data_IF_570893427810
#
_entry.id   IF_570893427810
#
_cell.length_a   1.000
_cell.length_b   1.000
_cell.length_c   1.000
_cell.angle_alpha   90.00
_cell.angle_beta   90.00
_cell.angle_gamma   90.00
#
_symmetry.space_group_name_H-M   'P 1'
#
loop_
_entity.id
_entity.type
_entity.pdbx_description
1 polymer ?
#
# COMPACT_ATOMS: atom_id res chain seq x y z
N UNK A 1 1.35 -57.07 50.40
CA UNK A 1 0.44 -56.16 50.47
C UNK A 1 0.85 -55.81 48.56
N UNK A 2 0.32 -56.16 47.64
CA UNK A 2 -0.90 -54.59 47.12
C UNK A 2 -0.21 -53.88 46.22
N UNK A 3 -0.66 -53.41 45.43
CA UNK A 3 -1.84 -53.93 44.43
C UNK A 3 -1.33 -53.79 42.90
N UNK A 4 -1.33 -54.48 41.68
CA UNK A 4 -0.91 -54.15 40.05
C UNK A 4 -2.29 -52.85 39.81
N UNK A 5 -1.91 -51.92 39.13
CA UNK A 5 -2.60 -51.04 38.53
C UNK A 5 -2.70 -50.84 36.93
N UNK A 6 -3.39 -51.76 36.48
CA UNK A 6 -3.57 -51.89 35.08
C UNK A 6 -4.31 -50.69 34.67
N UNK A 7 -3.47 -49.94 33.64
CA UNK A 7 -4.33 -48.80 32.94
C UNK A 7 -5.21 -49.15 31.79
N UNK A 8 -6.21 -49.62 32.37
CA UNK A 8 -7.34 -49.34 30.98
C UNK A 8 -7.54 -48.44 30.24
N UNK A 9 -7.07 -48.66 28.82
CA UNK A 9 -7.44 -47.64 27.76
C UNK A 9 -9.35 -47.75 27.75
N UNK A 10 -9.53 -46.02 27.97
CA UNK A 10 -11.09 -46.09 27.15
C UNK A 10 -10.65 -44.66 26.28
N UNK A 11 -11.67 -44.80 24.74
CA UNK A 11 -11.32 -43.92 23.58
C UNK A 11 -12.75 -42.86 24.42
N UNK A 12 -12.13 -42.06 24.08
CA UNK A 12 -13.52 -40.72 23.10
C UNK A 12 -12.44 -39.58 22.31
N UNK A 13 -12.68 -40.06 21.06
CA UNK A 13 -12.44 -39.05 20.65
C UNK A 13 -13.35 -38.05 20.80
N UNK A 14 -13.65 -37.12 20.60
CA UNK A 14 -15.07 -36.15 20.27
C UNK A 14 -14.20 -35.52 19.07
N UNK A 15 -15.15 -35.70 17.99
CA UNK A 15 -15.12 -35.32 16.57
C UNK A 15 -16.54 -33.96 17.28
N UNK A 16 -15.73 -33.18 16.73
CA UNK A 16 -16.52 -31.78 17.11
C UNK A 16 -16.27 -30.67 16.53
N UNK A 17 -15.59 -30.82 15.22
CA UNK A 17 -14.99 -29.65 14.31
C UNK A 17 -15.02 -29.46 13.10
N UNK A 18 -16.61 -29.03 13.22
CA UNK A 18 -17.23 -29.13 11.78
C UNK A 18 -18.17 -27.45 12.16
N UNK A 19 -18.66 -27.15 12.79
CA UNK A 19 -19.09 -25.67 13.30
C UNK A 19 -18.66 -24.74 13.06
N UNK A 20 -17.69 -24.25 14.27
CA UNK A 20 -16.72 -23.53 14.73
C UNK A 20 -16.06 -22.86 13.41
N UNK A 21 -15.98 -23.77 12.59
CA UNK A 21 -14.23 -23.77 11.50
C UNK A 21 -15.03 -22.78 10.16
N UNK A 22 -16.41 -22.98 9.66
CA UNK A 22 -17.04 -22.20 8.99
C UNK A 22 -16.90 -20.68 9.10
N UNK A 23 -17.58 -20.31 10.39
CA UNK A 23 -17.46 -18.98 10.56
C UNK A 23 -16.29 -18.15 11.21
N UNK A 24 -15.80 -19.11 11.78
CA UNK A 24 -14.19 -18.50 12.15
C UNK A 24 -13.53 -18.30 10.94
N UNK A 25 -13.45 -18.95 9.31
CA UNK A 25 -13.03 -19.07 8.36
C UNK A 25 -13.63 -17.76 7.43
N UNK A 26 -14.46 -17.88 7.72
CA UNK A 26 -15.24 -16.64 6.78
C UNK A 26 -14.94 -15.17 8.00
N UNK A 27 -14.93 -15.09 9.33
CA UNK A 27 -14.54 -13.85 10.04
C UNK A 27 -12.99 -14.27 9.48
N UNK A 28 -12.41 -14.82 9.56
CA UNK A 28 -10.82 -14.40 9.86
C UNK A 28 -10.84 -13.94 8.21
N UNK A 29 -11.41 -14.05 6.40
CA UNK A 29 -11.52 -13.81 5.60
C UNK A 29 -11.93 -12.20 5.32
N UNK A 30 -12.93 -12.25 6.08
CA UNK A 30 -13.75 -10.80 6.04
C UNK A 30 -12.44 -9.75 6.77
N UNK A 31 -11.64 -10.45 8.12
CA UNK A 31 -10.74 -9.65 8.94
C UNK A 31 -9.09 -9.60 7.74
N UNK A 32 -9.32 -10.62 6.81
CA UNK A 32 -8.17 -10.44 5.80
C UNK A 32 -7.95 -9.24 5.08
N UNK A 33 -9.19 -9.35 4.23
CA UNK A 33 -9.96 -8.46 3.27
C UNK A 33 -9.88 -6.93 3.91
N UNK A 34 -10.48 -6.69 5.17
CA UNK A 34 -10.44 -5.67 5.87
C UNK A 34 -9.10 -5.03 6.24
N UNK A 35 -8.10 -5.81 6.61
CA UNK A 35 -6.31 -5.59 6.53
C UNK A 35 -5.98 -5.04 5.10
N UNK A 36 -6.42 -5.86 3.96
CA UNK A 36 -5.79 -5.24 3.08
C UNK A 36 -6.11 -4.00 2.34
N UNK A 37 -7.01 -4.03 2.86
CA UNK A 37 -8.13 -2.58 2.29
C UNK A 37 -7.12 -1.41 3.48
N UNK A 38 -7.27 -1.85 4.48
CA UNK A 38 -6.97 -0.51 4.95
C UNK A 38 -5.34 -0.43 4.74
N UNK A 39 -4.42 -1.29 4.39
CA UNK A 39 -3.27 -0.96 3.89
C UNK A 39 -3.16 -0.56 2.53
N UNK A 40 -4.21 -1.03 1.83
CA UNK A 40 -4.18 0.10 0.89
C UNK A 40 -4.35 1.91 0.79
N UNK A 41 -5.27 1.79 1.51
CA UNK A 41 -5.21 3.38 2.11
C UNK A 41 -3.94 3.72 2.73
N UNK A 42 -3.77 3.40 3.63
CA UNK A 42 -2.12 3.94 4.18
C UNK A 42 -1.41 4.22 2.77
N UNK A 43 -1.06 3.07 1.91
CA UNK A 43 -0.30 2.98 0.52
C UNK A 43 -0.40 4.08 -0.56
N UNK A 44 -1.79 4.79 -0.30
CA UNK A 44 -2.47 5.91 -1.34
C UNK A 44 -2.40 6.97 -0.55
N UNK A 45 -2.12 7.20 0.80
CA UNK A 45 -1.98 8.33 1.39
C UNK A 45 -0.64 8.73 1.28
N UNK A 46 0.54 7.69 1.29
CA UNK A 46 1.83 8.11 1.31
C UNK A 46 1.69 8.28 -0.37
N UNK A 47 1.59 7.78 -1.54
CA UNK A 47 1.96 8.29 -2.76
C UNK A 47 0.98 9.50 -2.88
N UNK A 48 -0.45 10.17 -1.87
CA UNK A 48 -0.82 11.46 -2.12
C UNK A 48 0.14 12.39 -1.96
N UNK A 49 0.49 12.14 -0.69
CA UNK A 49 1.62 13.21 -0.34
C UNK A 49 2.98 13.44 -0.80
N UNK A 50 3.75 12.30 -1.37
CA UNK A 50 4.73 11.97 -2.21
C UNK A 50 4.12 12.84 -3.63
N UNK A 51 3.39 12.97 -4.37
CA UNK A 51 2.87 13.49 -5.72
C UNK A 51 2.76 14.97 -5.35
N UNK A 52 1.93 15.06 -4.27
CA UNK A 52 1.98 16.76 -4.04
C UNK A 52 3.63 17.27 -3.63
N UNK A 53 4.20 16.48 -2.58
CA UNK A 53 5.71 17.03 -2.68
C UNK A 53 6.53 17.35 -4.26
N UNK A 54 6.33 16.33 -4.94
CA UNK A 54 6.72 16.30 -6.38
C UNK A 54 6.37 17.38 -6.94
N UNK A 55 5.00 17.51 -6.81
CA UNK A 55 4.13 18.61 -7.58
C UNK A 55 4.52 20.18 -7.48
N UNK A 56 4.74 20.26 -5.55
CA UNK A 56 5.53 21.74 -4.89
C UNK A 56 6.88 22.04 -5.20
N UNK A 57 7.99 20.53 -5.80
CA UNK A 57 9.41 20.93 -6.30
C UNK A 57 9.34 21.16 -7.77
N UNK A 58 8.09 20.71 -8.81
CA UNK A 58 8.22 20.92 -9.99
C UNK A 58 7.87 22.24 -10.43
N UNK A 59 6.69 22.78 -9.59
CA UNK A 59 6.37 24.27 -9.32
C UNK A 59 7.88 25.19 -9.32
N UNK A 60 8.31 24.98 -8.40
CA UNK A 60 9.52 25.89 -8.12
C UNK A 60 10.89 25.61 -9.09
N UNK A 61 10.93 24.38 -9.55
CA UNK A 61 11.75 23.99 -10.77
C UNK A 61 11.27 25.24 -12.06
N UNK A 62 10.04 24.95 -12.27
CA UNK A 62 9.96 26.09 -13.39
C UNK A 62 10.08 27.28 -13.26
N UNK A 63 9.80 27.66 -11.92
CA UNK A 63 9.96 28.82 -11.57
C UNK A 63 11.35 29.73 -11.52
N UNK A 64 12.22 28.47 -10.91
CA UNK A 64 13.91 29.32 -11.01
C UNK A 64 14.02 28.94 -12.40
N UNK A 65 13.71 28.11 -13.69
CA UNK A 65 14.14 27.76 -14.53
C UNK A 65 14.16 29.30 -15.06
N UNK A 66 12.28 29.72 -15.32
CA UNK A 66 11.24 30.95 -15.90
C UNK A 66 12.30 32.46 -15.65
N UNK A 67 12.57 32.47 -14.10
CA UNK A 67 13.70 33.51 -13.23
C UNK A 67 15.24 33.62 -13.91
N UNK A 68 16.06 32.63 -14.05
CA UNK A 68 17.06 32.46 -14.76
C UNK A 68 17.34 32.54 -16.72
N UNK A 69 16.28 32.36 -16.81
CA UNK A 69 15.97 32.91 -18.27
C UNK A 69 15.87 34.77 -18.68
N UNK A 70 15.04 34.65 -17.68
CA UNK A 70 14.76 36.23 -17.71
C UNK A 70 16.35 37.12 -17.01
N UNK A 71 17.20 36.24 -16.42
CA UNK A 71 18.11 37.14 -16.06
C UNK A 71 18.95 37.00 -16.90
N UNK A 72 19.09 35.59 -18.01
CA UNK A 72 19.85 35.77 -19.23
C UNK A 72 20.79 34.19 -19.04
N UNK A 73 20.86 33.75 -17.40
CA UNK A 73 21.73 32.83 -17.36
C UNK A 73 20.92 31.34 -18.04
N UNK A 74 21.68 31.14 -19.17
CA UNK A 74 21.45 29.76 -20.03
C UNK A 74 21.54 28.78 -19.19
N UNK A 75 23.03 28.24 -18.73
CA UNK A 75 23.30 27.26 -18.07
C UNK A 75 22.42 27.13 -16.83
N UNK A 76 21.98 28.10 -16.24
CA UNK A 76 21.31 27.56 -14.65
C UNK A 76 19.63 27.60 -15.37
N UNK A 77 19.03 28.45 -16.40
CA UNK A 77 17.75 27.65 -16.63
C UNK A 77 17.49 26.32 -17.11
N UNK A 78 18.64 25.82 -18.17
CA UNK A 78 18.70 24.13 -18.41
C UNK A 78 19.16 23.41 -17.50
N UNK A 79 19.52 23.56 -16.29
CA UNK A 79 19.55 22.46 -15.06
C UNK A 79 18.25 22.70 -14.58
N UNK A 80 17.73 23.84 -14.10
CA UNK A 80 16.36 23.77 -13.72
C UNK A 80 15.02 23.40 -14.28
N UNK A 81 15.55 23.41 -15.72
CA UNK A 81 14.14 22.22 -16.99
C UNK A 81 15.02 20.92 -17.21
N UNK A 82 15.97 20.37 -16.95
CA UNK A 82 15.95 18.93 -16.25
C UNK A 82 15.86 18.17 -15.29
N UNK A 83 15.72 19.31 -14.28
CA UNK A 83 14.86 19.00 -13.37
C UNK A 83 13.63 18.92 -13.25
N UNK A 84 12.78 19.96 -13.55
CA UNK A 84 11.42 19.76 -13.94
C UNK A 84 11.44 18.24 -14.82
N UNK A 85 11.83 18.64 -16.24
CA UNK A 85 11.47 17.10 -16.64
C UNK A 85 11.52 15.74 -16.14
N UNK A 86 12.92 15.35 -15.11
CA UNK A 86 12.83 14.45 -14.10
C UNK A 86 11.43 14.64 -13.15
N UNK A 87 11.55 15.73 -12.61
CA UNK A 87 10.25 15.64 -11.86
C UNK A 87 8.72 15.37 -12.64
N UNK A 88 8.51 15.28 -13.85
CA UNK A 88 7.06 15.39 -14.60
C UNK A 88 7.45 13.91 -14.83
N UNK A 89 8.82 12.99 -15.27
CA UNK A 89 8.79 11.61 -14.67
C UNK A 89 8.02 11.04 -13.95
N UNK A 90 8.73 11.23 -12.37
CA UNK A 90 8.72 10.72 -11.32
C UNK A 90 6.95 10.93 -11.12
N UNK A 91 6.20 12.23 -11.48
CA UNK A 91 5.01 12.42 -11.22
C UNK A 91 3.98 11.55 -11.97
N UNK A 92 4.53 11.47 -13.02
CA UNK A 92 3.78 10.43 -14.26
C UNK A 92 3.87 8.80 -13.11
N UNK A 93 4.74 8.36 -12.97
CA UNK A 93 5.20 7.16 -12.16
C UNK A 93 4.08 7.09 -10.83
N UNK A 94 3.85 8.43 -10.12
CA UNK A 94 2.96 8.45 -8.83
C UNK A 94 1.61 8.56 -9.20
N UNK A 95 1.20 9.34 -10.33
CA UNK A 95 -0.43 8.92 -11.09
C UNK A 95 -0.64 7.45 -11.44
N UNK A 96 0.39 7.04 -12.06
CA UNK A 96 0.52 5.46 -12.50
C UNK A 96 0.36 4.44 -11.21
N UNK A 97 1.17 4.56 -9.73
CA UNK A 97 0.87 3.76 -8.78
C UNK A 97 -0.39 4.09 -8.04
N UNK A 98 -0.70 5.27 -8.05
CA UNK A 98 -2.30 5.85 -7.36
C UNK A 98 -3.16 5.25 -7.92
N UNK A 99 -3.16 5.37 -9.82
CA UNK A 99 -4.66 4.74 -10.62
C UNK A 99 -4.92 2.97 -9.98
N UNK A 100 -2.97 2.21 -10.37
CA UNK A 100 -3.17 1.04 -10.16
C UNK A 100 -3.63 0.47 -8.54
N UNK A 101 -3.24 1.45 -7.58
CA UNK A 101 -3.75 0.81 -6.03
C UNK A 101 -5.32 1.36 -6.40
N UNK A 102 -5.78 1.71 -6.57
CA UNK A 102 -6.98 2.43 -6.65
C UNK A 102 -7.52 1.08 -7.25
N UNK A 103 -7.86 0.35 -8.36
CA UNK A 103 -8.12 -0.11 -9.01
C UNK A 103 -8.30 -1.63 -8.39
N UNK A 104 -6.50 -2.08 -8.14
CA UNK A 104 -7.01 -2.98 -7.42
C UNK A 104 -7.83 -3.40 -5.70
N UNK A 105 -8.22 -2.40 -5.37
CA UNK A 105 -8.88 -2.16 -4.11
C UNK A 105 -9.98 -1.87 -4.48
N UNK A 106 -10.79 -1.23 -5.70
CA UNK A 106 -12.29 -1.07 -5.84
C UNK A 106 -12.15 -2.34 -6.36
N UNK A 107 -11.93 -3.39 -6.65
CA UNK A 107 -12.41 -4.63 -7.13
C UNK A 107 -12.61 -5.80 -5.88
N UNK A 108 -12.37 -5.28 -5.08
CA UNK A 108 -12.55 -6.44 -3.51
C UNK A 108 -13.19 -6.25 -3.12
N UNK A 109 -14.34 -5.37 -3.42
CA UNK A 109 -16.08 -5.14 -2.62
C UNK A 109 -17.31 -5.45 -3.23
N UNK A 110 -16.88 -6.70 -4.38
CA UNK A 110 -18.04 -7.19 -5.36
C UNK A 110 -18.14 -8.56 -4.89
#
# INVERSE_FOLDING_TARGET
>A
MSTTRTATRTTARPARGGATNLVDLAAAGDEHTVADAHQGQVFLGILHRENDSVAAALTTAETCARIERGSGSVAAAQRYEAEARRLRETQRELHCMIANLRTRFAGSGS
#
